data_IF_922238130548
#
_entry.id   IF_922238130548
#
_cell.length_a   1.000
_cell.length_b   1.000
_cell.length_c   1.000
_cell.angle_alpha   90.00
_cell.angle_beta   90.00
_cell.angle_gamma   90.00
#
_symmetry.space_group_name_H-M   'P 1'
#
loop_
_entity.id
_entity.type
_entity.pdbx_description
1 polymer ?
#
# COMPACT_ATOMS: atom_id res chain seq x y z
N UNK A 1 33.63 25.55 -29.65
CA UNK A 1 32.02 24.96 -29.69
C UNK A 1 32.32 23.46 -28.52
N UNK A 2 33.72 22.90 -28.94
CA UNK A 2 34.00 21.94 -27.59
C UNK A 2 33.94 22.22 -26.23
N UNK A 3 34.04 23.75 -25.37
CA UNK A 3 33.74 23.78 -24.25
C UNK A 3 32.41 24.24 -24.05
N UNK A 4 31.25 24.57 -25.15
CA UNK A 4 30.13 24.50 -24.26
C UNK A 4 29.14 23.63 -24.46
N UNK A 5 29.42 22.38 -25.35
CA UNK A 5 29.47 21.18 -25.46
C UNK A 5 29.48 20.23 -24.14
N UNK A 6 31.26 20.48 -23.67
CA UNK A 6 31.28 20.18 -22.40
C UNK A 6 30.77 20.28 -21.26
N UNK A 7 30.14 21.70 -21.03
CA UNK A 7 29.81 22.34 -20.01
C UNK A 7 28.45 21.86 -19.95
N UNK A 8 27.62 21.80 -21.20
CA UNK A 8 26.16 21.21 -21.14
C UNK A 8 25.80 19.97 -21.12
N UNK A 9 26.90 19.06 -21.22
CA UNK A 9 26.77 17.71 -20.73
C UNK A 9 27.49 17.23 -19.26
N UNK A 10 28.27 17.93 -19.00
CA UNK A 10 28.43 18.12 -17.27
C UNK A 10 26.82 18.60 -16.52
N UNK A 11 26.68 19.67 -17.05
CA UNK A 11 25.53 20.33 -16.28
C UNK A 11 24.07 19.18 -16.57
N UNK A 12 23.85 18.45 -17.25
CA UNK A 12 23.25 17.43 -18.26
C UNK A 12 23.32 15.76 -16.90
N UNK A 13 24.47 15.65 -17.01
CA UNK A 13 24.83 14.86 -15.99
C UNK A 13 24.78 14.94 -14.07
N UNK A 14 25.03 15.97 -13.83
CA UNK A 14 24.77 16.49 -13.02
C UNK A 14 23.05 16.87 -12.27
N UNK A 15 22.25 17.49 -13.32
CA UNK A 15 20.83 17.11 -13.18
C UNK A 15 20.40 16.05 -12.96
N UNK A 16 21.07 15.25 -13.63
CA UNK A 16 20.56 13.61 -13.65
C UNK A 16 20.56 12.92 -12.87
N UNK A 17 21.94 13.00 -11.94
CA UNK A 17 22.80 12.75 -10.97
C UNK A 17 21.70 12.98 -9.99
N UNK A 18 21.21 14.44 -9.86
CA UNK A 18 20.31 15.18 -8.53
C UNK A 18 18.97 14.30 -8.52
N UNK A 19 18.55 14.15 -9.88
CA UNK A 19 17.07 13.48 -10.19
C UNK A 19 17.37 12.09 -9.11
N UNK A 20 18.36 11.08 -9.86
CA UNK A 20 18.19 10.16 -9.29
C UNK A 20 18.56 9.32 -7.79
N UNK A 21 19.74 10.35 -7.60
CA UNK A 21 19.93 10.89 -5.82
C UNK A 21 18.50 11.11 -4.86
N UNK A 22 17.77 11.76 -5.40
CA UNK A 22 16.33 12.30 -4.97
C UNK A 22 15.52 11.35 -5.14
N UNK A 23 15.06 10.51 -6.32
CA UNK A 23 13.92 9.56 -6.46
C UNK A 23 14.70 8.42 -5.19
N UNK A 24 15.63 8.35 -5.36
CA UNK A 24 16.76 6.90 -4.20
C UNK A 24 15.98 7.10 -2.82
N UNK A 25 16.49 9.00 -2.63
CA UNK A 25 16.24 9.21 -1.32
C UNK A 25 14.55 9.11 -1.06
N UNK A 26 14.03 9.65 -1.76
CA UNK A 26 12.56 9.65 -1.45
C UNK A 26 12.14 8.11 -0.97
N UNK A 27 12.38 6.72 -2.21
CA UNK A 27 11.96 5.71 -2.00
C UNK A 27 12.45 5.11 -0.51
N UNK A 28 13.91 5.32 -0.56
CA UNK A 28 14.23 4.74 0.96
C UNK A 28 13.15 5.12 2.23
N UNK A 29 13.19 6.56 1.84
CA UNK A 29 11.88 7.05 3.18
C UNK A 29 10.71 6.20 3.01
N UNK A 30 10.72 6.17 1.98
CA UNK A 30 8.66 5.48 1.94
C UNK A 30 8.98 3.77 2.48
N UNK A 31 10.17 3.47 1.60
CA UNK A 31 10.21 2.00 2.08
C UNK A 31 10.68 1.89 3.74
N UNK A 32 11.32 2.94 4.47
CA UNK A 32 11.56 2.89 6.11
C UNK A 32 10.18 3.44 6.51
N UNK A 33 9.16 4.10 5.96
CA UNK A 33 7.84 4.00 6.74
C UNK A 33 7.00 3.39 6.35
N UNK A 34 7.21 2.09 5.30
CA UNK A 34 6.70 1.36 5.41
C UNK A 34 6.66 0.61 6.32
N UNK A 35 7.85 -0.16 6.69
CA UNK A 35 9.07 -1.26 7.62
C UNK A 35 8.68 -0.37 8.82
N UNK A 36 8.60 0.49 9.52
CA UNK A 36 8.53 1.27 10.46
C UNK A 36 6.64 1.04 10.98
N UNK A 37 5.43 1.39 10.49
CA UNK A 37 4.08 1.32 10.26
C UNK A 37 3.88 -0.09 10.42
N UNK A 38 4.59 -0.96 9.65
CA UNK A 38 4.28 -2.30 9.81
C UNK A 38 4.84 -3.07 10.81
N UNK A 39 5.37 -2.35 11.52
CA UNK A 39 6.01 -3.15 12.31
C UNK A 39 5.28 -2.76 13.68
N UNK A 40 4.43 -2.29 13.46
CA UNK A 40 3.53 -1.36 14.60
C UNK A 40 2.36 -2.50 14.59
N UNK A 41 1.21 -2.36 15.59
CA UNK A 41 -0.20 -2.84 15.51
C UNK A 41 -1.17 -2.42 14.07
N UNK A 42 -1.65 -3.20 13.74
CA UNK A 42 -2.53 -2.78 12.66
C UNK A 42 -4.16 -2.15 13.77
N UNK A 43 -4.37 -1.40 12.55
CA UNK A 43 -5.70 -0.43 13.23
C UNK A 43 -6.85 -0.76 13.09
N UNK A 44 -6.91 -2.23 11.78
CA UNK A 44 -8.48 -2.84 11.34
C UNK A 44 -8.91 -3.61 12.89
N UNK A 45 -10.16 -2.80 13.18
CA UNK A 45 -10.83 -3.47 14.36
C UNK A 45 -11.30 -5.15 13.96
N UNK A 46 -11.04 -6.35 12.93
CA UNK A 46 -11.17 -7.11 12.60
C UNK A 46 -10.09 -8.01 12.55
N UNK A 47 -8.99 -7.42 12.82
CA UNK A 47 -7.66 -7.96 12.92
C UNK A 47 -7.46 -8.65 14.80
N UNK A 48 -7.11 -9.63 14.83
CA UNK A 48 -6.56 -9.98 15.81
C UNK A 48 -6.32 -9.05 16.90
N UNK A 49 -5.83 -8.91 18.41
CA UNK A 49 -5.57 -7.68 19.02
C UNK A 49 -3.90 -7.50 19.08
N UNK A 50 -3.11 -6.60 18.57
CA UNK A 50 -1.49 -6.67 18.81
C UNK A 50 -1.18 -7.23 17.48
N UNK A 51 -2.07 -7.68 16.46
CA UNK A 51 -1.19 -8.20 15.14
C UNK A 51 -0.78 -7.02 14.26
N UNK A 52 0.75 -7.24 14.37
CA UNK A 52 1.45 -6.24 13.12
C UNK A 52 1.22 -6.27 11.88
N UNK A 53 1.30 -5.51 10.70
CA UNK A 53 1.07 -5.83 9.11
C UNK A 53 1.93 -6.48 8.76
N UNK A 54 3.30 -6.90 9.27
CA UNK A 54 4.32 -7.83 9.35
C UNK A 54 3.95 -9.06 9.88
N UNK A 55 3.01 -9.33 10.02
CA UNK A 55 2.70 -10.86 11.06
C UNK A 55 1.74 -11.19 10.09
N UNK A 56 0.58 -10.65 10.00
CA UNK A 56 -0.53 -10.38 9.10
C UNK A 56 -0.22 -11.18 7.35
N UNK A 57 0.94 -10.54 7.23
CA UNK A 57 1.08 -10.88 5.50
C UNK A 57 1.88 -12.24 5.56
N UNK A 58 2.46 -12.21 6.81
CA UNK A 58 3.15 -14.08 7.15
C UNK A 58 2.52 -15.03 6.83
N UNK A 59 1.11 -14.28 7.58
CA UNK A 59 0.08 -15.58 7.76
C UNK A 59 -0.98 -15.79 6.40
N UNK A 60 -1.09 -14.73 5.93
CA UNK A 60 -1.70 -14.68 4.44
C UNK A 60 -0.96 -15.18 3.42
N UNK A 61 0.84 -15.26 3.50
CA UNK A 61 1.67 -15.75 2.72
C UNK A 61 1.95 -17.32 3.21
N UNK A 62 1.52 -18.09 3.99
CA UNK A 62 1.36 -19.04 4.61
C UNK A 62 0.26 -20.11 4.52
N UNK A 63 -1.03 -19.39 4.26
CA UNK A 63 -2.61 -19.72 4.12
C UNK A 63 -2.32 -19.75 2.56
N UNK A 64 -1.84 -18.54 1.76
CA UNK A 64 -1.81 -18.83 0.04
C UNK A 64 -1.21 -20.28 -0.24
N UNK A 65 -0.36 -20.72 0.74
CA UNK A 65 0.68 -22.06 -0.23
C UNK A 65 -1.12 -23.15 0.19
N UNK A 66 -1.24 -23.30 1.65
CA UNK A 66 -2.20 -24.53 1.92
C UNK A 66 -3.55 -24.56 1.37
N UNK A 67 -4.41 -23.59 0.55
CA UNK A 67 -4.95 -23.42 -0.32
C UNK A 67 -5.37 -24.51 -1.30
N UNK A 68 -6.25 -25.05 -1.92
CA UNK A 68 -6.07 -25.95 -2.85
C UNK A 68 -6.99 -25.19 -3.73
N UNK A 69 -6.70 -24.89 -5.01
CA UNK A 69 -5.54 -25.54 -5.70
C UNK A 69 -4.72 -24.23 -5.60
N UNK A 70 -3.26 -24.21 -5.32
CA UNK A 70 -2.41 -23.51 -4.97
C UNK A 70 -2.18 -22.27 -6.13
N UNK A 71 -2.55 -22.21 -7.32
CA UNK A 71 -2.98 -21.17 -7.79
C UNK A 71 -4.07 -20.49 -7.57
N UNK A 72 -5.12 -20.43 -6.97
CA UNK A 72 -5.70 -19.73 -6.12
C UNK A 72 -5.06 -18.92 -5.10
N UNK A 73 -4.28 -19.09 -4.28
CA UNK A 73 -3.87 -18.49 -3.17
C UNK A 73 -2.78 -17.38 -4.25
N UNK A 74 -1.82 -18.22 -4.61
CA UNK A 74 -0.79 -17.20 -5.46
C UNK A 74 -1.82 -16.29 -6.37
N UNK A 75 -2.75 -16.33 -6.71
CA UNK A 75 -3.10 -15.46 -7.39
C UNK A 75 -4.25 -14.47 -6.96
N UNK A 76 -4.78 -14.61 -5.65
CA UNK A 76 -5.32 -13.34 -5.08
C UNK A 76 -4.28 -12.63 -4.24
N UNK A 77 -2.60 -13.51 -3.58
CA UNK A 77 -1.68 -12.67 -3.13
C UNK A 77 -1.16 -11.59 -4.68
N UNK A 78 -1.03 -12.04 -5.66
CA UNK A 78 -0.74 -11.73 -6.81
C UNK A 78 -1.47 -10.46 -7.29
N UNK A 79 -3.27 -10.94 -6.78
CA UNK A 79 -3.79 -9.76 -7.09
C UNK A 79 -3.68 -8.42 -6.57
N UNK A 80 -3.35 -9.29 -5.30
CA UNK A 80 -3.55 -8.02 -4.25
C UNK A 80 -1.85 -7.05 -4.43
N UNK A 81 -0.74 -8.01 -4.83
CA UNK A 81 0.06 -6.89 -5.01
C UNK A 81 0.40 -5.89 -6.06
N UNK A 82 -0.77 -6.27 -7.29
CA UNK A 82 -0.92 -5.64 -8.24
C UNK A 82 -1.98 -3.97 -7.86
N UNK A 83 -2.73 -4.55 -7.48
CA UNK A 83 -4.20 -3.81 -7.24
C UNK A 83 -4.01 -3.03 -5.66
N UNK A 84 -3.13 -3.69 -4.71
CA UNK A 84 -3.78 -3.47 -3.12
C UNK A 84 -3.07 -1.92 -3.24
N UNK A 85 -1.54 -1.32 -3.70
CA UNK A 85 -0.70 -0.52 -3.74
C UNK A 85 -1.60 0.60 -4.71
N UNK A 86 -2.42 0.39 -5.87
CA UNK A 86 -3.00 1.52 -6.52
C UNK A 86 -4.13 2.05 -5.93
N UNK A 87 -5.11 0.69 -5.73
CA UNK A 87 -6.29 1.21 -4.57
C UNK A 87 -5.83 1.97 -3.69
N UNK A 88 -4.98 1.69 -2.42
CA UNK A 88 -4.63 2.70 -1.51
C UNK A 88 -4.15 4.00 -1.95
N UNK A 89 -3.73 4.57 -2.76
CA UNK A 89 -3.75 5.43 -3.34
C UNK A 89 -4.93 6.23 -3.96
N UNK A 90 -5.67 5.51 -4.88
CA UNK A 90 -7.00 6.31 -5.02
C UNK A 90 -7.99 6.37 -4.50
N UNK A 91 -8.01 5.65 -3.06
CA UNK A 91 -9.00 5.58 -1.80
C UNK A 91 -8.62 6.71 -0.59
N UNK A 92 -7.41 6.92 -0.66
CA UNK A 92 -6.71 8.30 -0.14
C UNK A 92 -6.95 9.47 -0.76
N UNK A 93 -6.86 9.60 -2.11
CA UNK A 93 -7.20 10.32 -2.66
C UNK A 93 -8.75 10.81 -2.51
N UNK A 94 -9.26 10.46 -2.63
CA UNK A 94 -10.66 10.11 -3.09
C UNK A 94 -11.40 10.92 -1.79
N UNK A 95 -11.08 10.27 -0.30
CA UNK A 95 -11.35 10.99 0.60
C UNK A 95 -11.13 12.19 0.54
N UNK A 96 -10.21 12.28 0.70
CA UNK A 96 -9.28 13.71 0.76
C UNK A 96 -10.14 14.66 -0.35
N UNK A 97 -10.84 14.04 -1.42
CA UNK A 97 -11.03 14.74 -2.22
C UNK A 97 -12.92 14.81 -2.68
N UNK A 98 -13.63 14.56 -1.85
CA UNK A 98 -14.97 14.52 -2.44
C UNK A 98 -15.46 15.18 -3.47
N UNK A 99 -16.23 14.98 -4.33
CA UNK A 99 -16.76 15.42 -5.35
C UNK A 99 -15.65 15.70 -6.43
N UNK A 100 -14.65 15.59 -6.21
CA UNK A 100 -13.38 15.22 -7.21
C UNK A 100 -13.14 14.09 -8.10
N UNK A 101 -13.02 14.18 -9.18
CA UNK A 101 -12.97 13.95 -10.21
C UNK A 101 -13.00 11.76 -10.38
N UNK A 102 -11.85 11.56 -9.39
CA UNK A 102 -11.71 10.16 -9.03
C UNK A 102 -12.84 10.04 -7.94
N UNK A 103 -13.40 11.16 -7.11
CA UNK A 103 -14.99 10.29 -6.34
C UNK A 103 -16.16 10.11 -7.39
N UNK A 104 -16.10 10.96 -8.53
CA UNK A 104 -17.26 10.94 -9.42
C UNK A 104 -17.38 9.23 -10.22
N UNK A 105 -16.07 8.99 -10.18
CA UNK A 105 -15.50 7.63 -11.08
C UNK A 105 -15.31 6.54 -10.46
N UNK A 106 -15.27 6.51 -9.24
CA UNK A 106 -14.94 5.48 -8.09
C UNK A 106 -16.50 5.26 -7.60
N UNK A 107 -16.69 3.41 -7.33
CA UNK A 107 -17.93 3.39 -6.61
C UNK A 107 -17.67 3.33 -5.39
N UNK A 108 -18.79 3.39 -4.03
CA UNK A 108 -18.55 3.71 -3.07
C UNK A 108 -18.34 2.09 -2.30
N UNK A 109 -17.24 2.21 -2.07
CA UNK A 109 -16.58 1.11 -1.33
C UNK A 109 -16.00 1.61 0.34
N UNK A 110 -15.99 0.21 1.48
CA UNK A 110 -16.19 0.98 2.44
C UNK A 110 -14.91 1.17 2.69
N UNK A 111 -13.77 0.83 2.06
CA UNK A 111 -12.98 1.45 2.70
C UNK A 111 -12.31 2.51 2.17
N UNK A 112 -12.60 3.20 1.47
CA UNK A 112 -12.98 4.69 1.30
C UNK A 112 -13.06 5.39 2.65
N UNK A 113 -11.71 6.02 3.23
CA UNK A 113 -11.95 6.96 4.25
C UNK A 113 -13.37 8.06 3.91
N UNK A 114 -14.27 8.46 5.21
CA UNK A 114 -14.98 9.26 5.19
C UNK A 114 -14.65 10.69 6.33
N UNK A 115 -15.01 11.91 5.61
CA UNK A 115 -14.61 13.10 7.12
C UNK A 115 -13.36 13.14 7.19
N UNK A 116 -12.09 13.41 5.70
CA UNK A 116 -10.78 12.87 6.17
C UNK A 116 -10.71 14.77 5.01
N UNK A 117 -11.11 15.37 4.95
CA UNK A 117 -11.45 16.45 4.11
C UNK A 117 -10.39 17.67 4.01
N UNK A 118 -10.36 17.83 5.51
CA UNK A 118 -9.17 18.70 6.19
C UNK A 118 -8.02 18.21 6.86
N UNK A 119 -8.10 16.98 6.40
CA UNK A 119 -6.51 15.79 6.58
C UNK A 119 -5.20 17.03 6.68
N UNK A 120 -4.58 17.81 7.49
CA UNK A 120 -3.30 18.35 6.75
C UNK A 120 -2.67 17.19 6.21
N UNK A 121 -1.41 17.63 5.67
CA UNK A 121 -0.63 17.07 4.24
C UNK A 121 0.11 16.11 5.26
N UNK A 122 0.62 16.50 6.08
CA UNK A 122 2.20 15.84 6.99
C UNK A 122 0.86 14.75 7.98
N UNK A 123 -0.39 14.47 7.76
CA UNK A 123 -0.98 13.16 8.23
C UNK A 123 -1.68 12.47 7.15
N UNK A 124 -1.39 12.68 6.02
CA UNK A 124 -2.05 12.08 4.46
C UNK A 124 -0.72 10.67 4.95
N UNK A 125 0.76 10.85 4.71
CA UNK A 125 0.83 9.45 4.96
C UNK A 125 0.59 8.46 5.93
N UNK A 126 -0.01 8.73 7.20
CA UNK A 126 -0.75 7.82 7.91
C UNK A 126 -2.41 7.64 7.46
N UNK A 127 -2.96 8.21 6.96
CA UNK A 127 -4.29 8.13 6.47
C UNK A 127 -4.16 6.98 5.18
N UNK A 128 -2.84 7.33 4.49
CA UNK A 128 -2.74 6.48 3.39
C UNK A 128 -2.11 4.99 4.34
N UNK A 129 -1.68 5.11 5.20
CA UNK A 129 -1.35 3.42 6.16
C UNK A 129 -2.85 3.04 5.89
N UNK A 130 -3.19 3.39 6.80
CA UNK A 130 -4.76 3.51 7.44
C UNK A 130 -5.70 2.52 6.11
N UNK A 131 -5.67 3.02 4.98
CA UNK A 131 -6.28 2.75 4.06
C UNK A 131 -6.03 1.38 3.71
N UNK A 132 -4.18 1.77 3.09
CA UNK A 132 -3.45 0.41 2.94
C UNK A 132 -3.69 -0.98 3.65
N UNK A 133 -3.92 -1.00 4.90
CA UNK A 133 -4.13 -1.53 5.86
C UNK A 133 -5.30 -2.35 5.51
N UNK A 134 -6.99 -1.93 5.46
CA UNK A 134 -8.11 -2.01 5.75
C UNK A 134 -8.11 -2.60 4.01
N UNK A 135 -7.55 -2.12 2.64
CA UNK A 135 -7.64 -2.55 1.82
C UNK A 135 -7.03 -4.21 1.85
N UNK A 136 -6.07 -4.21 2.83
CA UNK A 136 -5.03 -5.72 2.75
C UNK A 136 -6.08 -6.30 3.50
N UNK A 137 -6.30 -6.15 4.34
CA UNK A 137 -7.45 -7.14 5.39
C UNK A 137 -8.90 -7.36 4.36
N UNK A 138 -9.26 -6.66 3.47
CA UNK A 138 -10.68 -6.86 2.42
C UNK A 138 -10.07 -7.99 1.42
N UNK A 139 -9.09 -7.45 0.89
CA UNK A 139 -8.49 -8.27 -0.05
C UNK A 139 -7.69 -10.05 0.16
N UNK A 140 -7.26 -9.63 1.63
CA UNK A 140 -6.81 -11.07 1.89
C UNK A 140 -7.24 -11.74 2.95
N UNK A 141 -8.46 -11.24 4.03
CA UNK A 141 -8.48 -12.30 4.99
C UNK A 141 -10.17 -12.42 4.81
N UNK A 142 -11.03 -11.28 3.90
CA UNK A 142 -12.40 -11.56 3.88
C UNK A 142 -12.62 -12.82 3.08
N UNK A 143 -13.52 -13.63 3.45
CA UNK A 143 -14.64 -14.80 2.81
C UNK A 143 -14.78 -14.29 1.26
N UNK A 144 -14.25 -15.06 0.28
CA UNK A 144 -14.77 -14.71 -0.86
C UNK A 144 -15.54 -16.23 -1.71
N UNK A 145 -16.72 -16.17 -2.49
CA UNK A 145 -16.90 -17.46 -3.17
C UNK A 145 -16.53 -18.24 -3.71
N UNK A 146 -15.14 -17.88 -4.01
CA UNK A 146 -14.47 -18.72 -4.92
C UNK A 146 -12.65 -19.25 -4.24
N UNK A 147 -12.10 -18.38 -3.51
CA UNK A 147 -11.04 -18.75 -3.28
C UNK A 147 -11.10 -18.46 -1.54
N UNK A 148 -10.57 -19.11 -0.63
CA UNK A 148 -10.46 -19.00 0.71
C UNK A 148 -9.46 -19.17 1.80
N UNK A 149 -8.77 -18.65 2.01
CA UNK A 149 -7.37 -18.23 3.21
C UNK A 149 -8.12 -19.15 4.58
N UNK A 150 -7.43 -19.80 5.26
CA UNK A 150 -8.09 -20.45 6.11
C UNK A 150 -8.26 -18.52 7.20
N UNK A 151 -8.77 -18.98 8.44
CA UNK A 151 -9.17 -17.51 9.30
C UNK A 151 -7.10 -16.92 9.94
N UNK A 152 -7.78 -16.00 10.13
CA UNK A 152 -6.46 -14.94 10.14
C UNK A 152 -6.21 -15.47 11.75
N UNK A 153 -4.61 -16.18 11.96
CA UNK A 153 -4.59 -16.87 13.30
C UNK A 153 -3.00 -16.19 13.39
N UNK A 154 -2.46 -15.62 15.00
CA UNK A 154 -1.32 -14.98 15.36
C UNK A 154 -0.34 -16.56 15.52
N UNK A 155 0.88 -16.31 14.77
CA UNK A 155 1.73 -17.18 14.40
C UNK A 155 2.32 -17.30 16.23
N UNK A 156 2.12 -18.53 17.14
CA UNK A 156 2.26 -19.16 17.85
C UNK A 156 1.62 -18.94 19.14
N UNK A 157 0.04 -18.59 18.28
CA UNK A 157 -1.16 -19.24 19.18
C UNK A 157 -1.92 -20.70 18.84
#
# INVERSE_FOLDING_TARGET
MKFIFGFLAGLFRFVFHVVCVTLALVLLAVAGFIYFKGSQPMQVTQVPAGMTYWQFMSDRLDAAQEVEPKRCGVGRLVTFGVLGPVYSVVYTDVGLHPGGFLDRVSQNDPNIPTGVEDTPWYNVPDLWWNVFEKISWSMLARHTPACNFRPVEIAGQ
#
